data_IF_809964928164
#
_entry.id   IF_809964928164
#
_cell.length_a   1.000
_cell.length_b   1.000
_cell.length_c   1.000
_cell.angle_alpha   90.00
_cell.angle_beta   90.00
_cell.angle_gamma   90.00
#
_symmetry.space_group_name_H-M   'P 1'
#
loop_
_entity.id
_entity.type
_entity.pdbx_description
1 polymer ?
#
# COMPACT_ATOMS: atom_id res chain seq x y z
N UNK A 1 -2.97 -19.47 -28.82
CA UNK A 1 -2.04 -18.68 -28.26
C UNK A 1 -1.48 -18.98 -27.26
N UNK A 2 0.02 -19.31 -27.26
CA UNK A 2 0.23 -19.62 -25.63
C UNK A 2 0.79 -18.35 -24.99
N UNK A 3 -0.01 -18.59 -23.54
CA UNK A 3 0.09 -17.66 -22.68
C UNK A 3 1.84 -17.61 -22.29
N UNK A 4 1.78 -16.52 -21.89
CA UNK A 4 3.76 -15.61 -21.56
C UNK A 4 3.15 -16.39 -19.98
N UNK A 5 4.75 -17.12 -19.93
CA UNK A 5 5.07 -17.42 -18.40
C UNK A 5 4.65 -16.47 -17.32
N UNK A 6 4.75 -15.26 -17.54
CA UNK A 6 4.07 -14.26 -16.69
C UNK A 6 2.64 -14.18 -16.35
N UNK A 7 1.80 -14.37 -17.25
CA UNK A 7 0.47 -14.70 -17.45
C UNK A 7 0.04 -15.96 -16.56
N UNK A 8 0.80 -16.93 -16.71
CA UNK A 8 0.78 -18.51 -15.81
C UNK A 8 1.13 -18.02 -14.28
N UNK A 9 1.57 -17.26 -13.69
CA UNK A 9 2.40 -17.54 -13.18
C UNK A 9 1.13 -16.13 -12.01
N UNK A 10 0.84 -14.83 -12.54
CA UNK A 10 0.24 -14.40 -12.06
C UNK A 10 -1.51 -15.10 -11.65
N UNK A 11 -1.75 -16.06 -12.86
CA UNK A 11 -3.10 -16.86 -12.41
C UNK A 11 -2.95 -18.03 -11.31
N UNK A 12 -1.67 -18.21 -10.80
CA UNK A 12 -1.40 -19.06 -10.32
C UNK A 12 -2.00 -19.00 -8.92
N UNK A 13 -3.11 -20.42 -8.41
CA UNK A 13 -3.42 -20.32 -7.32
C UNK A 13 -2.46 -20.64 -6.35
N UNK A 14 -1.58 -21.50 -6.61
CA UNK A 14 -0.67 -21.52 -5.47
C UNK A 14 0.64 -20.23 -5.31
N UNK A 15 0.39 -19.13 -5.76
CA UNK A 15 1.56 -18.26 -5.84
C UNK A 15 1.09 -17.57 -4.46
N UNK A 16 0.07 -17.19 -4.28
CA UNK A 16 0.00 -16.60 -2.90
C UNK A 16 -0.25 -17.64 -1.28
N UNK A 17 -0.35 -18.81 -1.74
CA UNK A 17 -0.05 -19.92 0.15
C UNK A 17 1.57 -19.83 -0.34
N UNK A 18 2.01 -19.84 -1.13
CA UNK A 18 3.50 -20.30 -1.32
C UNK A 18 4.00 -18.74 -1.16
N UNK A 19 3.91 -17.27 -1.14
CA UNK A 19 4.64 -16.16 -0.57
C UNK A 19 4.23 -16.36 1.30
N UNK A 20 2.73 -16.58 1.44
CA UNK A 20 2.62 -16.77 2.68
C UNK A 20 3.40 -17.41 3.67
N UNK A 21 3.79 -18.84 3.13
CA UNK A 21 4.65 -20.13 4.13
C UNK A 21 5.98 -19.01 3.92
N UNK A 22 6.44 -18.47 2.93
CA UNK A 22 7.34 -17.90 2.96
C UNK A 22 7.81 -16.58 3.82
N UNK A 23 6.66 -15.34 3.80
CA UNK A 23 6.26 -14.93 5.03
C UNK A 23 6.71 -15.18 7.03
N UNK A 24 6.05 -16.31 6.58
CA UNK A 24 5.74 -17.09 8.02
C UNK A 24 7.22 -17.62 8.19
N UNK A 25 7.71 -18.41 7.58
CA UNK A 25 9.10 -18.73 7.87
C UNK A 25 9.86 -17.01 8.40
N UNK A 26 10.27 -16.89 7.57
CA UNK A 26 10.92 -15.31 8.11
C UNK A 26 10.57 -14.47 8.92
N UNK A 27 9.16 -14.53 9.47
CA UNK A 27 8.60 -13.80 10.99
C UNK A 27 9.30 -14.43 11.81
N UNK A 28 8.67 -16.13 11.51
CA UNK A 28 10.26 -16.80 12.76
C UNK A 28 11.19 -16.86 12.92
N UNK A 29 11.91 -16.86 12.03
CA UNK A 29 13.52 -16.84 12.13
C UNK A 29 13.79 -15.30 12.84
N UNK A 30 13.29 -14.17 12.76
CA UNK A 30 13.52 -12.87 12.71
C UNK A 30 12.61 -13.06 14.45
N UNK A 31 12.36 -14.30 15.19
CA UNK A 31 11.99 -14.26 16.19
C UNK A 31 10.45 -13.24 16.73
N UNK A 32 9.61 -13.56 16.22
CA UNK A 32 8.31 -12.97 16.29
C UNK A 32 7.85 -13.41 17.63
N UNK A 33 7.94 -14.40 18.08
CA UNK A 33 7.61 -15.10 19.50
C UNK A 33 8.55 -14.84 20.34
N UNK A 34 9.78 -14.76 20.45
CA UNK A 34 10.54 -13.93 21.36
C UNK A 34 10.76 -12.69 21.64
N UNK A 35 10.52 -11.95 20.82
CA UNK A 35 10.49 -10.45 20.67
C UNK A 35 8.86 -9.79 21.22
N UNK A 36 8.44 -10.65 20.91
CA UNK A 36 6.61 -10.72 21.07
C UNK A 36 6.00 -9.23 19.93
N UNK A 37 6.53 -10.12 18.86
CA UNK A 37 6.39 -8.88 17.21
C UNK A 37 5.05 -9.31 17.36
N UNK A 38 3.88 -9.35 17.75
CA UNK A 38 2.34 -9.72 17.31
C UNK A 38 1.69 -8.97 16.69
N UNK A 39 1.89 -7.58 17.60
CA UNK A 39 1.24 -6.26 16.49
C UNK A 39 1.46 -5.99 15.06
N UNK A 40 2.74 -5.75 14.39
CA UNK A 40 3.94 -5.74 13.98
C UNK A 40 3.37 -6.31 12.40
N UNK A 41 3.09 -8.03 12.84
CA UNK A 41 3.16 -9.13 12.18
C UNK A 41 1.14 -8.92 11.93
N UNK A 42 0.28 -8.33 12.90
CA UNK A 42 -0.81 -7.69 12.66
C UNK A 42 -1.31 -7.17 11.73
N UNK A 43 -0.61 -6.00 11.79
CA UNK A 43 -0.32 -5.13 10.93
C UNK A 43 0.46 -5.34 9.36
N UNK A 44 1.24 -5.72 9.49
CA UNK A 44 1.63 -6.67 7.99
C UNK A 44 0.31 -7.51 7.58
N UNK A 45 -0.08 -8.36 8.14
CA UNK A 45 -1.43 -9.48 7.33
C UNK A 45 -2.24 -8.26 7.02
N UNK A 46 -2.86 -6.72 7.73
CA UNK A 46 -3.60 -6.25 7.43
C UNK A 46 -3.44 -5.48 6.11
N UNK A 47 -2.09 -5.07 6.13
CA UNK A 47 -1.38 -4.48 4.89
C UNK A 47 -1.52 -5.34 3.23
N UNK A 48 -1.09 -6.64 3.66
CA UNK A 48 -1.09 -7.41 2.65
C UNK A 48 -2.51 -7.72 2.02
N UNK A 49 -3.50 -7.65 2.93
CA UNK A 49 -4.64 -7.84 2.57
C UNK A 49 -5.19 -6.50 1.68
N UNK A 50 -5.08 -5.47 2.21
CA UNK A 50 -5.17 -3.74 2.00
C UNK A 50 -4.57 -3.81 0.33
N UNK A 51 -3.21 -4.25 0.09
CA UNK A 51 -2.40 -4.21 -1.02
C UNK A 51 -3.75 -5.12 -1.97
N UNK A 52 -4.15 -6.15 -1.85
CA UNK A 52 -4.43 -7.19 -2.69
C UNK A 52 -5.79 -6.08 -2.92
N UNK A 53 -6.87 -5.93 -2.22
CA UNK A 53 -8.00 -4.70 -2.24
C UNK A 53 -7.85 -3.86 -3.17
N UNK A 54 -6.40 -3.15 -2.92
CA UNK A 54 -6.00 -1.88 -3.82
C UNK A 54 -5.68 -2.28 -4.87
N UNK A 55 -5.15 -3.55 -5.87
CA UNK A 55 -4.94 -3.89 -7.11
C UNK A 55 -6.04 -4.28 -7.65
N UNK A 56 -7.16 -5.30 -6.95
CA UNK A 56 -8.53 -5.67 -7.45
C UNK A 56 -9.42 -4.38 -7.96
N UNK A 57 -9.35 -3.24 -6.63
CA UNK A 57 -10.36 -2.56 -6.90
C UNK A 57 -10.51 -1.38 -8.43
N UNK A 58 -8.46 -1.57 -8.00
CA UNK A 58 -8.49 0.03 -9.12
C UNK A 58 -7.62 -0.38 -10.77
N UNK A 59 -8.43 -2.06 -10.98
CA UNK A 59 -7.47 -2.86 -11.72
C UNK A 59 -6.43 -2.07 -12.01
N UNK A 60 -4.96 -1.92 -12.02
CA UNK A 60 -3.99 -1.49 -11.50
C UNK A 60 -3.51 -2.53 -12.16
N UNK A 61 -3.32 -3.92 -12.44
CA UNK A 61 -3.28 -4.64 -13.54
C UNK A 61 -4.82 -5.29 -14.15
N UNK A 62 -4.20 -5.00 -15.63
CA UNK A 62 -5.55 -5.58 -16.23
C UNK A 62 -6.17 -6.96 -15.87
N UNK A 63 -5.74 -7.85 -14.68
CA UNK A 63 -5.98 -9.60 -14.76
C UNK A 63 -6.36 -9.42 -13.27
N UNK A 64 -7.11 -10.02 -12.61
CA UNK A 64 -7.29 -10.22 -11.50
C UNK A 64 -6.40 -10.95 -10.92
N UNK A 65 -5.89 -10.76 -10.42
CA UNK A 65 -4.55 -11.69 -9.53
C UNK A 65 -4.07 -10.83 -8.11
N UNK A 66 -3.63 -12.14 -7.34
CA UNK A 66 -3.20 -11.73 -6.16
C UNK A 66 -1.15 -11.53 -5.93
N UNK A 67 -1.16 -11.08 -7.28
CA UNK A 67 0.70 -11.18 -7.69
C UNK A 67 1.44 -10.09 -7.04
N UNK A 68 0.66 -8.95 -7.01
CA UNK A 68 0.90 -7.46 -6.81
C UNK A 68 0.92 -7.72 -4.89
N UNK A 69 0.06 -8.83 -4.12
CA UNK A 69 0.21 -8.96 -2.98
C UNK A 69 1.37 -10.03 -2.71
N UNK A 70 1.24 -10.60 -3.53
CA UNK A 70 2.70 -11.53 -3.24
C UNK A 70 4.29 -10.90 -3.44
N UNK A 71 4.03 -9.92 -4.50
CA UNK A 71 5.37 -8.88 -4.91
C UNK A 71 5.94 -8.54 -3.39
N UNK A 72 4.24 -7.51 -2.96
CA UNK A 72 4.26 -7.10 -1.61
C UNK A 72 5.13 -7.36 -0.33
N UNK A 73 4.45 -8.79 -0.24
CA UNK A 73 4.81 -9.52 0.91
C UNK A 73 6.82 -9.72 0.84
N UNK A 74 6.82 -10.88 -0.50
CA UNK A 74 8.54 -11.11 -0.61
C UNK A 74 9.00 -9.45 -0.75
N UNK A 75 8.87 -8.37 -1.06
CA UNK A 75 9.61 -7.40 -0.70
C UNK A 75 9.80 -6.59 0.17
N UNK A 76 8.73 -7.00 1.46
CA UNK A 76 8.51 -6.16 2.49
C UNK A 76 9.13 -7.98 3.18
N UNK A 77 8.89 -8.73 3.28
CA UNK A 77 9.84 -10.14 3.85
C UNK A 77 11.66 -9.78 3.28
N UNK A 78 11.85 -9.63 2.78
CA UNK A 78 13.29 -9.34 2.14
C UNK A 78 13.99 -7.96 3.19
N UNK A 79 13.15 -7.03 3.23
CA UNK A 79 13.97 -5.71 4.29
C UNK A 79 13.35 -5.94 5.48
N UNK A 80 13.61 -6.94 6.25
CA UNK A 80 13.90 -7.79 7.52
C UNK A 80 13.62 -6.27 8.51
N UNK A 81 14.85 -5.84 8.55
CA UNK A 81 14.87 -4.35 9.59
C UNK A 81 13.07 -3.65 9.53
N UNK A 82 12.80 -3.91 8.62
CA UNK A 82 11.13 -3.19 8.56
C UNK A 82 10.59 -4.22 9.40
N UNK A 83 10.68 -5.21 9.77
CA UNK A 83 9.49 -5.73 10.71
C UNK A 83 9.92 -5.82 12.16
N UNK A 84 10.98 -5.51 12.74
CA UNK A 84 11.64 -5.29 13.87
C UNK A 84 10.60 -3.62 14.25
N UNK A 85 10.46 -2.47 13.40
CA UNK A 85 10.17 -1.53 13.64
C UNK A 85 8.68 -1.15 13.56
N UNK A 86 8.00 -0.80 14.62
CA UNK A 86 6.71 -0.92 14.49
C UNK A 86 6.45 0.67 13.76
N UNK A 87 6.95 1.61 13.86
CA UNK A 87 7.35 2.74 13.37
C UNK A 87 6.87 2.20 11.73
N UNK A 88 7.64 1.46 11.15
CA UNK A 88 7.41 1.63 9.71
C UNK A 88 6.89 0.80 8.86
N UNK A 89 6.28 -0.32 10.02
CA UNK A 89 5.39 -1.04 9.59
C UNK A 89 4.16 -0.02 9.58
N UNK A 90 3.68 0.38 10.44
CA UNK A 90 2.59 1.95 10.39
C UNK A 90 2.43 2.55 9.37
N UNK A 91 3.62 2.96 8.91
CA UNK A 91 3.98 3.87 8.21
C UNK A 91 3.58 3.15 6.82
N UNK A 92 4.05 2.38 6.76
CA UNK A 92 3.95 1.14 5.43
C UNK A 92 2.33 1.02 5.30
N UNK A 93 1.52 1.10 6.54
CA UNK A 93 0.07 0.54 6.04
C UNK A 93 -0.57 1.81 5.87
N UNK A 94 -0.37 3.60 7.03
CA UNK A 94 -1.04 4.09 6.44
C UNK A 94 -0.90 4.53 4.68
N UNK A 95 0.83 4.55 4.12
CA UNK A 95 0.57 4.56 2.77
C UNK A 95 -0.26 3.82 1.82
N UNK A 96 -0.27 2.48 2.15
CA UNK A 96 -1.49 1.75 1.31
C UNK A 96 -2.57 2.32 1.41
N UNK A 97 -3.09 2.60 3.09
CA UNK A 97 -4.64 3.19 3.14
C UNK A 97 -4.88 4.85 1.99
N UNK A 98 -3.42 5.68 2.52
CA UNK A 98 -3.34 6.48 1.00
C UNK A 98 -4.04 6.49 0.34
N UNK A 99 -3.08 5.60 -0.25
CA UNK A 99 -3.44 5.38 -1.88
C UNK A 99 -4.70 4.95 -2.34
N UNK A 100 -5.03 3.98 -1.38
CA UNK A 100 -6.70 3.27 -1.45
C UNK A 100 -7.21 4.41 -1.43
N UNK A 101 -7.75 4.95 -0.52
CA UNK A 101 -8.12 6.86 -0.46
C UNK A 101 -8.05 7.80 -1.87
N UNK A 102 -6.72 7.78 -2.14
CA UNK A 102 -6.54 8.77 -2.96
C UNK A 102 -6.89 8.04 -4.81
N UNK A 103 -6.79 6.78 -5.10
CA UNK A 103 -7.23 5.92 -6.24
C UNK A 103 -8.85 6.17 -6.32
N UNK A 104 -9.37 6.51 -5.29
CA UNK A 104 -11.11 7.09 -5.43
C UNK A 104 -11.26 8.18 -6.41
N UNK A 105 -10.11 9.05 -6.13
CA UNK A 105 -10.49 10.32 -6.57
C UNK A 105 -10.38 10.42 -7.91
N UNK A 106 -9.71 9.39 -8.65
CA UNK A 106 -9.62 9.46 -10.20
C UNK A 106 -10.82 9.15 -10.81
N UNK A 107 -9.90 10.72 -12.00
CA UNK A 107 -11.23 11.06 -12.95
C UNK A 107 -12.39 11.31 -12.31
N UNK A 108 -12.78 12.07 -10.86
CA UNK A 108 -13.73 12.17 -10.58
C UNK A 108 -13.29 13.84 -9.39
N UNK A 109 -13.54 15.11 -10.18
CA UNK A 109 -13.54 16.28 -9.03
C UNK A 109 -14.43 16.44 -8.06
N UNK A 110 -15.18 15.58 -7.63
CA UNK A 110 -15.93 16.01 -6.48
C UNK A 110 -16.05 15.01 -5.31
N UNK A 111 -14.77 14.55 -5.32
CA UNK A 111 -14.65 13.27 -4.34
C UNK A 111 -13.67 14.04 -3.63
N UNK A 112 -13.76 15.21 -2.87
CA UNK A 112 -13.03 16.10 -2.21
C UNK A 112 -12.77 15.20 -0.69
N UNK A 113 -13.57 14.77 0.02
CA UNK A 113 -13.79 13.34 1.24
C UNK A 113 -12.43 12.81 0.49
N UNK A 114 -12.57 12.02 -0.42
CA UNK A 114 -11.37 10.89 -0.54
C UNK A 114 -9.96 11.70 -0.36
N UNK A 115 -10.22 12.77 -1.41
CA UNK A 115 -8.34 13.60 -1.16
C UNK A 115 -8.29 13.93 0.50
N UNK A 116 -8.82 14.31 1.15
CA UNK A 116 -9.17 14.27 2.40
C UNK A 116 -8.56 14.03 3.54
N UNK A 117 -9.17 12.51 3.51
CA UNK A 117 -8.63 11.20 4.10
C UNK A 117 -7.57 11.01 3.77
N UNK A 118 -7.16 11.08 2.34
CA UNK A 118 -5.61 10.67 1.82
C UNK A 118 -4.99 11.25 2.15
N UNK A 119 -4.83 12.79 2.39
CA UNK A 119 -3.76 13.23 2.84
C UNK A 119 -3.92 13.78 4.52
N UNK A 120 -4.88 13.36 5.31
CA UNK A 120 -4.88 13.23 6.62
C UNK A 120 -4.22 11.70 6.94
N UNK A 121 -4.27 10.81 6.60
CA UNK A 121 -3.44 9.45 6.17
C UNK A 121 -1.61 10.01 6.09
N UNK A 122 -1.82 10.29 5.26
CA UNK A 122 -0.18 11.41 4.83
C UNK A 122 -0.17 12.62 6.15
N UNK A 123 -0.38 12.78 6.65
CA UNK A 123 0.05 13.86 7.93
C UNK A 123 0.01 13.09 8.99
N UNK A 124 -0.99 12.13 9.45
CA UNK A 124 -0.62 11.21 10.05
C UNK A 124 0.84 10.22 10.16
N UNK A 125 1.21 9.56 9.17
CA UNK A 125 2.51 8.55 8.73
C UNK A 125 3.66 9.88 9.05
N UNK A 126 3.62 11.71 8.70
CA UNK A 126 4.65 12.25 8.53
C UNK A 126 4.82 12.56 10.56
N UNK A 127 3.74 12.16 10.89
CA UNK A 127 4.44 12.66 12.63
C UNK A 127 5.31 11.31 13.63
N UNK A 128 5.42 10.22 12.40
CA UNK A 128 6.58 9.43 12.16
C UNK A 128 8.02 9.73 11.67
N UNK A 129 7.78 9.94 10.59
CA UNK A 129 8.91 10.77 9.56
C UNK A 129 8.44 11.96 8.95
N UNK A 130 9.23 12.80 8.88
CA UNK A 130 8.94 14.09 8.35
C UNK A 130 9.15 14.41 7.28
N UNK A 131 10.42 13.58 6.47
CA UNK A 131 10.18 13.10 5.43
C UNK A 131 9.54 13.06 4.34
N UNK A 132 8.68 12.62 5.05
CA UNK A 132 7.23 11.75 4.16
C UNK A 132 6.49 13.32 3.35
N UNK A 133 6.82 14.96 4.29
CA UNK A 133 6.14 16.07 3.68
C UNK A 133 6.61 16.24 2.00
N UNK A 134 7.67 16.11 1.91
CA UNK A 134 8.76 15.66 0.60
C UNK A 134 8.20 15.66 -0.47
N UNK A 135 6.71 14.29 -0.28
CA UNK A 135 5.87 13.60 -1.79
C UNK A 135 4.86 14.55 -1.07
N UNK A 136 4.72 15.39 -0.70
CA UNK A 136 3.18 16.83 -1.10
C UNK A 136 3.06 17.33 -2.04
N UNK A 137 4.03 18.29 -2.73
CA UNK A 137 4.26 18.80 -3.50
C UNK A 137 4.60 17.80 -5.30
N UNK A 138 5.19 16.74 -5.28
CA UNK A 138 5.52 15.86 -6.23
C UNK A 138 3.63 15.26 -6.07
N UNK A 139 2.68 14.63 -5.25
CA UNK A 139 1.36 14.28 -5.14
C UNK A 139 0.55 15.61 -6.14
N UNK A 140 0.73 16.39 -5.56
CA UNK A 140 -0.04 17.81 -6.13
C UNK A 140 0.05 17.84 -7.63
N UNK A 141 0.92 17.48 -8.44
CA UNK A 141 1.83 16.93 -9.66
C UNK A 141 1.27 16.19 -10.05
N UNK A 142 0.99 15.03 -9.30
CA UNK A 142 0.38 13.80 -10.52
C UNK A 142 -0.83 13.98 -9.95
N UNK A 143 -1.56 14.88 -8.96
CA UNK A 143 -3.53 14.69 -9.34
C UNK A 143 -3.34 15.57 -10.49
N UNK A 144 -2.77 16.31 -10.43
CA UNK A 144 -3.07 17.83 -11.64
C UNK A 144 -2.83 16.79 -12.85
N UNK A 145 -1.49 16.23 -13.42
CA UNK A 145 -0.94 15.45 -14.72
C UNK A 145 -1.75 14.03 -14.60
N UNK A 146 -1.61 13.78 -13.72
CA UNK A 146 -2.38 11.81 -13.81
C UNK A 146 -3.45 12.08 -13.65
N UNK A 147 -4.17 12.24 -12.96
CA UNK A 147 -5.26 11.67 -12.13
C UNK A 147 -6.68 12.68 -12.43
N UNK A 148 -6.25 14.12 -13.25
CA UNK A 148 -6.72 14.95 -13.71
C UNK A 148 -7.88 15.04 -12.53
N UNK A 149 -7.88 14.95 -11.52
CA UNK A 149 -8.87 15.24 -10.03
C UNK A 149 -8.46 16.47 -9.81
N UNK A 150 -7.72 17.82 -10.10
CA UNK A 150 -7.38 18.51 -9.33
C UNK A 150 -8.50 19.82 -10.11
N UNK A 151 -8.80 19.58 -8.71
CA UNK A 151 -9.92 21.01 -8.40
C UNK A 151 -9.64 22.39 -7.27
N UNK A 152 -10.04 23.53 -7.21
CA UNK A 152 -9.80 24.45 -6.30
C UNK A 152 -10.28 23.99 -5.04
N UNK A 153 -11.28 23.30 -4.90
CA UNK A 153 -11.69 22.74 -3.66
C UNK A 153 -10.70 21.41 -3.23
N UNK A 154 -10.49 20.62 -4.16
CA UNK A 154 -9.56 19.36 -3.91
C UNK A 154 -8.04 20.13 -3.33
N UNK A 155 -7.57 21.15 -4.25
CA UNK A 155 -6.25 21.29 -3.48
C UNK A 155 -6.41 22.03 -2.30
N UNK A 156 -7.41 22.33 -1.56
CA UNK A 156 -8.22 23.06 -0.19
C UNK A 156 -7.97 21.85 0.55
N UNK A 157 -8.68 20.72 0.16
CA UNK A 157 -8.94 19.26 0.73
C UNK A 157 -7.61 18.78 1.08
N UNK A 158 -6.50 18.92 0.65
CA UNK A 158 -5.57 18.46 0.79
C UNK A 158 -4.65 18.89 1.56
N UNK A 159 -4.76 20.30 1.62
CA UNK A 159 -4.18 21.07 2.69
C UNK A 159 -4.37 21.04 4.22
N UNK A 160 -5.94 20.96 4.54
CA UNK A 160 -6.51 20.39 5.61
C UNK A 160 -6.29 19.50 6.21
N UNK A 161 -6.32 18.34 4.93
CA UNK A 161 -5.68 16.77 5.37
C UNK A 161 -4.68 16.55 5.82
#
# INVERSE_FOLDING_TARGET
MRKRLQNRVAESRFAFPATVLYAAVIWLANGVVGERLYVQLAIFAISSLMMMTLNNRNSLIRIYSRMVSCSFIAMTCAATFLLSSLNAIAVQALFILFYLTLLRSYQNKRAQGAVFYAFFCLGIASMFFVQILFYVPFLWILMASNMMAMSHKMFWASIIG
#
